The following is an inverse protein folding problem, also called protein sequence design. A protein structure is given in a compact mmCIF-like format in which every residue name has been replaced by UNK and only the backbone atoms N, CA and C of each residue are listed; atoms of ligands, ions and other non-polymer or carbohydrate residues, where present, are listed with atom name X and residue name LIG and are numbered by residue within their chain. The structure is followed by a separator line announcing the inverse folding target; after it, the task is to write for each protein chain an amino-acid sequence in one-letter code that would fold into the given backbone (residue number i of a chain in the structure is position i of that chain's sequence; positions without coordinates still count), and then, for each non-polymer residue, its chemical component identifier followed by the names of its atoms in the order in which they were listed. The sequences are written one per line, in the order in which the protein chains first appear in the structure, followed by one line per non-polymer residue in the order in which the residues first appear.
data_IF_677796505965
#
_entry.id   IF_677796505965
#
_cell.length_a   1.000
_cell.length_b   1.000
_cell.length_c   1.000
_cell.angle_alpha   90.00
_cell.angle_beta   90.00
_cell.angle_gamma   90.00
#
_symmetry.space_group_name_H-M   'P 1'
#
loop_
_entity.id
_entity.type
_entity.pdbx_description
1 polymer ?
#
# COMPACT_ATOMS: atom_id res chain seq x y z
N UNK A 1 5.35 8.34 4.19
CA UNK A 1 5.90 8.21 2.91
C UNK A 1 5.84 6.80 2.94
N UNK A 2 5.77 5.34 2.10
CA UNK A 2 6.19 4.07 2.41
C UNK A 2 7.90 3.54 2.74
N UNK A 3 8.91 4.66 2.44
CA UNK A 3 9.83 4.55 2.93
C UNK A 3 10.25 5.20 4.89
N UNK A 4 9.16 5.38 4.72
CA UNK A 4 9.02 6.17 6.93
C UNK A 4 8.15 4.99 7.40
N UNK A 5 7.82 4.02 6.69
CA UNK A 5 6.67 3.01 7.37
C UNK A 5 7.99 1.85 7.61
N UNK A 6 7.23 1.16 8.61
CA UNK A 6 7.75 -0.66 8.64
C UNK A 6 6.91 -1.50 7.95
N UNK A 7 7.09 -0.92 6.62
CA UNK A 7 6.43 -1.74 5.22
C UNK A 7 7.09 -3.31 5.21
N UNK A 8 7.43 -3.72 5.88
CA UNK A 8 7.80 -5.19 6.23
C UNK A 8 6.30 -5.73 6.97
N UNK A 9 5.91 -5.77 7.59
CA UNK A 9 4.58 -5.96 7.89
C UNK A 9 3.25 -5.50 6.90
N UNK A 10 3.01 -6.56 6.07
CA UNK A 10 1.93 -6.33 5.78
C UNK A 10 1.03 -7.67 5.29
N UNK A 11 -0.31 -7.20 5.13
CA UNK A 11 -1.46 -7.75 5.50
C UNK A 11 -2.52 -7.89 3.84
N UNK A 12 -3.21 -8.87 3.74
CA UNK A 12 -4.30 -8.99 2.95
C UNK A 12 -5.73 -8.30 3.47
N UNK A 13 -6.11 -7.69 2.92
CA UNK A 13 -7.49 -7.30 3.93
C UNK A 13 -8.49 -6.88 2.37
N UNK A 14 -9.37 -7.04 3.04
CA UNK A 14 -10.97 -6.36 2.17
C UNK A 14 -11.68 -5.23 2.88
N UNK A 15 -11.02 -4.65 4.39
CA UNK A 15 -11.41 -3.38 5.04
C UNK A 15 -11.38 -2.42 4.16
N UNK A 16 -10.33 -1.59 3.17
CA UNK A 16 -10.58 -0.83 2.06
C UNK A 16 -11.71 -0.36 0.99
N UNK A 17 -11.66 -1.89 0.41
CA UNK A 17 -12.60 -1.97 -0.91
C UNK A 17 -13.64 -3.18 -0.64
N UNK A 18 -13.55 -4.11 0.19
CA UNK A 18 -14.55 -4.78 0.12
C UNK A 18 -13.85 -6.11 -1.04
N UNK A 19 -12.55 -5.80 -1.26
CA UNK A 19 -11.89 -6.86 -2.31
C UNK A 19 -10.29 -7.11 -2.01
N UNK A 20 -10.05 -8.43 -1.80
CA UNK A 20 -8.53 -8.70 -1.17
C UNK A 20 -8.06 -8.01 -1.67
N UNK A 21 -6.92 -7.08 -1.39
CA UNK A 21 -5.83 -6.27 -1.32
C UNK A 21 -4.71 -6.41 -0.56
N UNK A 22 -3.46 -6.13 -0.82
CA UNK A 22 -2.59 -6.12 0.09
C UNK A 22 -1.65 -5.17 0.35
N UNK A 23 -1.26 -4.40 1.20
CA UNK A 23 -0.91 -3.23 1.69
C UNK A 23 -0.05 -3.11 3.28
N UNK A 24 0.77 -1.97 3.91
CA UNK A 24 0.77 -1.82 5.17
C UNK A 24 -0.03 -2.34 6.46
N UNK A 25 0.23 -3.17 7.22
CA UNK A 25 -0.54 -3.45 8.01
C UNK A 25 -0.46 -2.22 9.55
N UNK A 26 -1.71 -1.72 9.04
CA UNK A 26 -1.55 -0.34 10.14
C UNK A 26 -3.16 -0.59 11.40
N UNK A 27 -3.34 0.66 11.63
CA UNK A 27 -4.87 0.26 12.47
C UNK A 27 -6.11 0.15 12.31
N UNK A 28 -6.10 0.63 10.61
CA UNK A 28 -7.61 0.38 10.01
C UNK A 28 -7.70 -1.12 9.62
N UNK A 29 -7.28 -1.92 8.88
CA UNK A 29 -7.52 -3.11 8.87
C UNK A 29 -7.65 -4.13 10.27
N UNK A 30 -6.80 -3.63 11.44
CA UNK A 30 -6.83 -4.09 12.77
C UNK A 30 -8.13 -4.07 12.92
N UNK A 31 -8.96 -2.96 12.82
CA UNK A 31 -10.24 -2.60 13.59
C UNK A 31 -11.43 -3.26 12.69
N UNK A 32 -11.08 -3.55 11.70
CA UNK A 32 -12.20 -4.51 10.59
C UNK A 32 -11.65 -6.29 10.91
N UNK A 33 -10.94 -6.25 11.91
CA UNK A 33 -10.41 -8.24 11.72
C UNK A 33 -11.99 -8.75 12.10
N UNK A 34 -12.78 -7.88 12.78
CA UNK A 34 -13.59 -8.99 12.94
C UNK A 34 -15.25 -8.19 12.55
N UNK A 35 -15.55 -7.68 11.57
CA UNK A 35 -16.25 -6.69 10.78
C UNK A 35 -16.45 -7.25 9.17
N UNK A 36 -17.35 -8.03 8.84
CA UNK A 36 -17.45 -7.69 7.45
C UNK A 36 -17.61 -7.05 6.51
N UNK A 37 -16.45 -6.52 5.43
CA UNK A 37 -16.81 -5.58 4.59
C UNK A 37 -17.64 -5.40 3.67
N UNK A 38 -18.11 -4.34 3.49
CA UNK A 38 -19.36 -4.57 2.48
C UNK A 38 -18.73 -4.88 0.78
N UNK A 39 -18.99 -5.66 -0.04
CA UNK A 39 -18.88 -5.74 -1.23
C UNK A 39 -18.30 -4.55 -1.98
N UNK A 40 -17.03 -5.10 -2.87
CA UNK A 40 -16.57 -3.90 -3.59
C UNK A 40 -17.69 -3.34 -4.95
N UNK A 41 -17.73 -2.57 -4.80
CA UNK A 41 -16.97 -1.24 -4.85
C UNK A 41 -17.85 -0.49 -3.56
N UNK A 42 -18.61 -0.71 -3.21
CA UNK A 42 -19.55 -0.13 -2.00
C UNK A 42 -18.30 0.04 -0.89
N UNK A 43 -17.68 -1.06 0.04
CA UNK A 43 -16.87 -0.47 0.68
C UNK A 43 -15.86 -0.04 0.56
N UNK A 44 -15.66 0.51 -0.93
CA UNK A 44 -14.20 1.50 -1.35
C UNK A 44 -15.42 3.09 -1.07
N UNK A 45 -16.33 2.95 -1.29
CA UNK A 45 -17.06 4.47 -1.46
C UNK A 45 -16.96 4.89 0.18
N UNK A 46 -17.67 4.05 0.90
CA UNK A 46 -17.82 3.96 2.41
C UNK A 46 -16.81 4.53 3.67
N UNK A 47 -15.58 4.12 2.52
CA UNK A 47 -13.87 4.51 3.32
C UNK A 47 -13.60 5.72 2.69
N UNK A 48 -13.45 6.40 1.86
CA UNK A 48 -13.21 7.08 0.93
C UNK A 48 -13.36 8.97 1.26
N UNK A 49 -14.05 9.36 2.26
CA UNK A 49 -14.26 10.19 2.84
C UNK A 49 -12.86 10.42 3.96
N UNK A 50 -13.27 9.42 4.99
CA UNK A 50 -12.28 8.81 5.86
C UNK A 50 -10.84 8.97 5.85
N UNK A 51 -10.35 7.90 4.59
CA UNK A 51 -9.36 7.83 3.88
C UNK A 51 -8.31 9.38 3.78
N UNK A 52 -9.89 10.45 3.04
CA UNK A 52 -9.49 11.72 2.21
C UNK A 52 -9.29 12.40 3.54
N UNK A 53 -9.59 12.33 4.84
CA UNK A 53 -9.49 13.47 6.39
C UNK A 53 -8.11 12.69 6.83
N UNK A 54 -7.78 11.46 6.51
CA UNK A 54 -6.55 10.83 7.23
C UNK A 54 -5.53 11.25 6.11
N UNK A 55 -5.18 11.58 5.35
CA UNK A 55 -3.91 12.05 4.01
C UNK A 55 -4.06 13.39 4.21
N UNK A 56 -4.83 13.77 4.25
CA UNK A 56 -4.90 15.84 5.04
C UNK A 56 -4.10 15.64 6.14
N UNK A 57 -4.14 15.19 6.75
CA UNK A 57 -3.88 15.04 8.24
C UNK A 57 -2.46 14.54 8.34
N UNK A 58 -2.29 13.60 7.03
CA UNK A 58 -0.52 12.84 7.62
C UNK A 58 -0.83 11.60 8.09
N UNK A 59 -2.33 11.13 8.65
CA UNK A 59 -2.33 9.61 9.50
C UNK A 59 -2.45 8.16 8.51
N UNK A 60 -1.30 8.24 8.23
CA UNK A 60 -1.06 6.71 7.70
C UNK A 60 -1.50 5.68 8.38
N UNK A 61 -1.93 5.55 9.39
CA UNK A 61 -2.57 4.85 10.46
C UNK A 61 -3.97 4.00 9.66
N UNK A 62 -4.57 5.19 9.13
CA UNK A 62 -5.64 5.25 8.73
C UNK A 62 -6.02 4.98 6.90
N UNK A 63 -4.40 5.08 6.34
CA UNK A 63 -4.85 5.28 4.90
C UNK A 63 -4.17 3.83 4.41
N UNK A 64 -4.76 3.73 3.07
CA UNK A 64 -4.57 2.61 2.39
C UNK A 64 -3.83 2.61 1.79
N UNK A 65 -2.15 2.07 2.53
CA UNK A 65 -1.22 1.88 1.52
C UNK A 65 -0.90 1.08 0.95
N UNK A 66 -0.75 0.84 -0.25
CA UNK A 66 -0.86 -0.46 -1.65
C UNK A 66 0.50 -0.73 -1.25
N UNK A 67 1.06 -2.39 -0.62
CA UNK A 67 1.99 -2.29 -0.71
C UNK A 67 2.46 -3.83 -1.13
N UNK A 68 3.21 -4.14 -1.83
CA UNK A 68 4.02 -5.61 -2.38
C UNK A 68 5.21 -6.11 -0.73
N UNK A 69 5.36 -7.80 -0.76
CA UNK A 69 6.13 -8.08 0.34
C UNK A 69 7.23 -7.70 0.31
N UNK A 70 7.98 -7.60 -1.21
CA UNK A 70 9.36 -6.73 -1.72
C UNK A 70 9.61 -5.10 -1.12
N UNK A 71 8.59 -4.77 -0.03
CA UNK A 71 8.46 -3.53 0.41
C UNK A 71 10.11 -3.17 1.10
N UNK A 72 10.77 -4.09 1.44
CA UNK A 72 12.47 -4.15 2.37
C UNK A 72 13.14 -3.36 1.05
N UNK A 73 12.78 -3.78 -0.21
CA UNK A 73 13.75 -3.28 -1.14
C UNK A 73 13.46 -2.09 -2.24
N UNK A 74 12.52 -1.29 -1.51
CA UNK A 74 12.55 -0.43 -2.01
C UNK A 74 13.35 0.75 -2.01
N UNK A 75 13.18 1.36 -3.40
CA UNK A 75 14.56 2.38 -3.69
C UNK A 75 13.99 3.98 -4.29
N UNK A 76 13.99 4.63 -3.95
CA UNK A 76 13.78 6.44 -4.35
C UNK A 76 14.79 6.70 -5.07
N UNK A 77 14.15 6.80 -6.77
CA UNK A 77 14.76 6.91 -7.67
C UNK A 77 14.11 7.74 -8.96
N UNK A 78 14.22 8.59 -9.81
CA UNK A 78 13.46 8.72 -10.58
C UNK A 78 13.40 7.60 -11.55
N UNK A 79 12.38 7.52 -12.17
CA UNK A 79 11.54 6.18 -12.72
C UNK A 79 12.62 5.50 -13.53
N UNK A 80 13.39 6.69 -14.68
CA UNK A 80 13.70 6.07 -16.03
C UNK A 80 15.17 5.55 -14.89
N UNK A 81 16.18 6.21 -14.10
CA UNK A 81 16.84 5.59 -13.62
C UNK A 81 16.68 4.05 -13.25
N UNK A 82 15.48 4.10 -12.09
CA UNK A 82 14.99 2.58 -11.49
C UNK A 82 14.86 2.17 -12.37
N UNK A 83 14.29 2.32 -14.18
CA UNK A 83 14.13 1.10 -15.14
C UNK A 83 15.57 0.71 -15.63
N UNK A 84 16.70 2.38 -15.45
CA UNK A 84 17.99 1.23 -16.23
C UNK A 84 18.90 0.73 -15.19
N UNK A 85 18.75 0.63 -13.75
CA UNK A 85 19.37 0.01 -12.94
C UNK A 85 18.70 -1.30 -13.32
N UNK A 86 17.65 -1.43 -12.85
CA UNK A 86 16.42 -2.73 -12.96
C UNK A 86 17.34 -3.62 -14.26
N UNK A 87 16.86 -3.35 -15.39
CA UNK A 87 17.81 -3.46 -16.74
C UNK A 87 19.22 -4.16 -16.49
N UNK A 88 19.98 -3.09 -15.55
CA UNK A 88 21.61 -3.76 -15.40
C UNK A 88 21.50 -4.85 -14.57
N UNK A 89 20.63 -5.09 -13.15
CA UNK A 89 20.78 -6.12 -12.74
C UNK A 89 20.03 -7.19 -13.00
N UNK A 90 19.13 -7.12 -14.00
CA UNK A 90 18.68 -7.76 -14.95
C UNK A 90 19.67 -8.89 -15.81
N UNK A 91 20.80 -8.62 -15.88
CA UNK A 91 21.66 -8.52 -17.13
C UNK A 91 20.95 -8.34 -18.88
N UNK A 92 20.22 -7.40 -18.33
CA UNK A 92 19.25 -7.06 -19.72
C UNK A 92 19.79 -5.54 -20.66
N UNK A 93 20.67 -4.85 -20.14
CA UNK A 93 21.58 -3.50 -20.55
C UNK A 93 22.14 -3.99 -21.58
N UNK A 94 22.36 -3.08 -22.35
CA UNK A 94 23.06 -3.21 -24.15
C UNK A 94 24.91 -3.06 -23.64
N UNK A 95 25.48 -4.26 -24.03
CA UNK A 95 26.99 -3.78 -23.32
C UNK A 95 27.83 -2.68 -23.72
#
# INVERSE_FOLDING_TARGET
HLLSLDARRTVVTRAFSGRAARGVRNRFPDAFENVDAAPFPEQQELTKELRAAAAAQGRTDLMQMWTGQGAALLRELPAAELVRTLASEAGLAAP
#
